data_IF_822826888612
#
_entry.id   IF_822826888612
#
_cell.length_a   1.000
_cell.length_b   1.000
_cell.length_c   1.000
_cell.angle_alpha   90.00
_cell.angle_beta   90.00
_cell.angle_gamma   90.00
#
_symmetry.space_group_name_H-M   'P 1'
#
loop_
_entity.id
_entity.type
_entity.pdbx_description
1 polymer ?
#
# COMPACT_ATOMS: atom_id res chain seq x y z
N UNK A 1 0.32 29.84 10.74
CA UNK A 1 0.29 29.60 12.27
C UNK A 1 -0.06 28.77 12.76
N UNK A 2 1.12 28.36 13.83
CA UNK A 2 0.99 26.58 14.17
C UNK A 2 -0.12 26.23 14.69
N UNK A 3 -0.65 24.71 14.01
CA UNK A 3 -1.24 23.91 15.22
C UNK A 3 -0.80 22.62 16.00
N UNK A 4 -0.27 22.95 16.86
CA UNK A 4 0.65 22.28 18.19
C UNK A 4 0.05 20.94 17.85
N UNK A 5 0.83 19.63 17.95
CA UNK A 5 0.50 18.58 18.36
C UNK A 5 0.64 18.67 19.78
N UNK A 6 -0.72 18.32 20.61
CA UNK A 6 -0.91 18.09 22.03
C UNK A 6 -0.74 17.21 21.95
N UNK A 7 0.62 16.74 22.87
CA UNK A 7 0.55 15.12 23.89
C UNK A 7 -0.77 15.03 24.75
N UNK A 8 -1.21 13.93 25.27
CA UNK A 8 -1.73 13.55 26.25
C UNK A 8 -1.72 12.01 26.22
N UNK A 9 -0.90 12.09 27.72
CA UNK A 9 -0.17 10.91 28.15
C UNK A 9 -1.29 10.45 29.27
N UNK A 10 -2.20 9.34 29.62
CA UNK A 10 -2.72 8.82 30.69
C UNK A 10 -1.43 7.97 31.58
N UNK A 11 -1.01 8.52 32.53
CA UNK A 11 -0.25 7.56 33.68
C UNK A 11 -1.65 6.35 34.36
N UNK A 12 -1.14 5.12 34.81
CA UNK A 12 -1.39 3.97 35.03
C UNK A 12 -2.81 4.00 36.55
N UNK A 13 -2.98 2.23 36.58
CA UNK A 13 -4.47 2.10 37.25
C UNK A 13 -5.32 1.85 36.42
N UNK A 14 -5.69 0.36 36.25
CA UNK A 14 -5.84 -0.55 37.22
C UNK A 14 -5.98 -1.83 36.64
N UNK A 15 -6.03 -3.49 36.89
CA UNK A 15 -6.36 -4.27 36.41
C UNK A 15 -5.67 -5.48 37.21
N UNK A 16 -5.93 -5.84 38.36
CA UNK A 16 -5.43 -7.18 38.94
C UNK A 16 -7.07 -8.44 38.94
N UNK A 17 -6.83 -9.16 38.59
CA UNK A 17 -7.91 -10.39 39.30
C UNK A 17 -8.10 -11.52 37.84
N UNK A 18 -7.78 -12.75 38.56
CA UNK A 18 -8.57 -14.14 38.64
C UNK A 18 -7.93 -15.43 37.50
N UNK A 19 -6.91 -16.07 38.87
CA UNK A 19 -6.99 -17.71 38.66
C UNK A 19 -8.42 -17.99 37.88
N UNK A 20 -7.71 -18.78 36.94
CA UNK A 20 -8.89 -19.94 36.62
C UNK A 20 -7.92 -21.29 35.45
N UNK A 21 -7.98 -22.06 36.41
CA UNK A 21 -7.64 -23.60 35.94
C UNK A 21 -8.37 -23.99 34.00
N UNK A 22 -7.76 -24.76 33.47
CA UNK A 22 -8.40 -25.67 31.93
C UNK A 22 -7.66 -25.51 30.91
N UNK A 23 -7.26 -25.58 29.78
CA UNK A 23 -7.13 -26.86 29.58
C UNK A 23 -6.31 -27.13 28.57
N UNK A 24 -6.22 -28.67 28.68
CA UNK A 24 -5.07 -29.72 27.82
C UNK A 24 -5.51 -29.13 26.31
N UNK A 25 -3.89 -28.53 25.94
CA UNK A 25 -3.16 -27.68 24.32
C UNK A 25 -3.55 -28.89 23.31
N UNK A 26 -4.47 -29.57 22.93
CA UNK A 26 -4.11 -30.61 21.43
C UNK A 26 -3.49 -29.50 20.46
N UNK A 27 -2.20 -30.32 20.35
CA UNK A 27 -1.20 -30.26 19.21
C UNK A 27 -1.66 -29.25 18.50
N UNK A 28 -1.74 -28.00 17.60
CA UNK A 28 -2.00 -27.34 16.50
C UNK A 28 -1.53 -28.04 15.70
N UNK A 29 -1.35 -28.32 14.28
CA UNK A 29 -0.39 -28.95 13.80
C UNK A 29 0.47 -27.81 12.91
N UNK A 30 1.80 -28.28 13.03
CA UNK A 30 2.77 -26.98 12.82
C UNK A 30 2.51 -26.27 11.34
N UNK A 31 1.92 -25.65 10.64
CA UNK A 31 1.88 -24.65 8.94
C UNK A 31 3.12 -25.05 8.82
N UNK A 32 3.68 -25.67 7.79
CA UNK A 32 4.72 -25.60 7.19
C UNK A 32 5.00 -24.71 6.44
N UNK A 33 5.56 -23.42 7.05
CA UNK A 33 5.88 -22.09 6.53
C UNK A 33 6.65 -22.11 5.34
N UNK A 34 5.89 -22.06 3.98
CA UNK A 34 6.85 -21.64 2.77
C UNK A 34 7.69 -20.98 2.92
N UNK A 35 8.94 -21.18 3.61
CA UNK A 35 10.02 -19.95 3.76
C UNK A 35 10.32 -19.58 2.03
N UNK A 36 9.43 -18.91 1.46
CA UNK A 36 9.62 -17.86 -0.13
C UNK A 36 10.85 -17.46 0.55
N UNK A 37 11.71 -17.64 0.00
CA UNK A 37 12.83 -16.55 -0.29
C UNK A 37 12.65 -15.57 -1.74
N UNK A 38 12.01 -14.57 -0.88
CA UNK A 38 11.74 -13.42 -1.90
C UNK A 38 12.59 -12.29 -2.00
N UNK A 39 13.32 -13.30 -3.21
CA UNK A 39 14.29 -12.32 -3.89
C UNK A 39 13.88 -10.72 -4.23
N UNK A 40 12.95 -10.22 -4.41
CA UNK A 40 12.24 -9.22 -4.14
C UNK A 40 12.03 -8.52 -3.47
N UNK A 41 12.26 -8.78 -2.32
CA UNK A 41 12.40 -8.44 -1.16
C UNK A 41 13.18 -6.61 -0.36
N UNK A 42 14.24 -6.78 -1.03
CA UNK A 42 15.11 -5.72 -1.41
C UNK A 42 14.85 -4.42 -2.16
N UNK A 43 14.49 -4.92 -3.55
CA UNK A 43 13.51 -4.18 -4.38
C UNK A 43 12.54 -3.59 -3.17
N UNK A 44 11.60 -4.26 -3.18
CA UNK A 44 10.39 -3.84 -2.64
C UNK A 44 10.64 -2.78 -1.03
N UNK A 45 11.67 -3.47 -0.38
CA UNK A 45 11.95 -2.25 0.50
C UNK A 45 12.99 -0.86 -0.12
N UNK A 46 13.34 -0.90 -1.06
CA UNK A 46 13.98 -0.05 -1.77
C UNK A 46 12.80 1.31 -2.60
N UNK A 47 11.94 0.57 -2.89
CA UNK A 47 11.04 1.61 -3.73
C UNK A 47 9.65 2.41 -2.27
N UNK A 48 9.84 1.48 -1.48
CA UNK A 48 8.75 2.11 0.12
C UNK A 48 9.54 2.66 0.69
N UNK A 49 11.18 2.61 0.20
CA UNK A 49 12.02 4.11 0.96
C UNK A 49 12.01 5.47 -0.01
N UNK A 50 11.64 5.03 -1.15
CA UNK A 50 11.64 6.61 -2.17
C UNK A 50 10.73 7.77 -1.47
N UNK A 51 11.55 8.56 -0.89
CA UNK A 51 11.09 9.86 -0.48
C UNK A 51 10.81 11.05 -1.20
N UNK A 52 9.84 11.41 -1.74
CA UNK A 52 9.06 12.36 -2.77
C UNK A 52 9.52 14.07 -1.88
N UNK A 53 10.90 14.38 -2.33
CA UNK A 53 11.44 15.63 -2.38
C UNK A 53 11.11 16.87 -3.05
N UNK A 54 10.88 16.46 -4.39
CA UNK A 54 10.93 17.53 -5.69
C UNK A 54 9.66 17.24 -6.17
N UNK A 55 9.10 18.80 -6.73
CA UNK A 55 7.80 17.98 -7.31
C UNK A 55 7.80 17.95 -8.75
N UNK A 56 9.26 18.21 -9.62
CA UNK A 56 9.52 17.17 -10.84
C UNK A 56 9.49 15.64 -10.73
N UNK A 57 9.78 15.21 -9.24
CA UNK A 57 10.04 14.16 -9.09
C UNK A 57 8.78 13.21 -8.97
N UNK A 58 7.58 14.12 -8.44
CA UNK A 58 6.61 13.61 -8.16
C UNK A 58 5.27 13.59 -9.46
N UNK A 59 5.71 14.62 -10.33
CA UNK A 59 5.25 14.97 -11.49
C UNK A 59 5.22 13.69 -12.15
N UNK A 60 6.50 13.45 -12.35
CA UNK A 60 7.21 12.05 -13.09
C UNK A 60 6.54 10.73 -12.60
N UNK A 61 6.67 10.54 -11.35
CA UNK A 61 6.13 9.14 -11.03
C UNK A 61 4.21 9.53 -10.95
N UNK A 62 3.69 10.01 -10.99
CA UNK A 62 2.18 10.32 -11.23
C UNK A 62 2.00 10.06 -12.76
N UNK A 63 3.06 11.04 -13.23
CA UNK A 63 2.38 10.31 -14.99
C UNK A 63 3.01 8.68 -15.19
N UNK A 64 4.02 8.58 -14.95
CA UNK A 64 5.01 7.06 -15.25
C UNK A 64 3.66 5.86 -14.31
N UNK A 65 3.50 6.02 -13.50
CA UNK A 65 2.45 4.89 -13.17
C UNK A 65 1.53 5.25 -13.39
N UNK A 66 0.65 4.42 -13.63
CA UNK A 66 -0.59 4.49 -14.30
C UNK A 66 -1.62 4.11 -13.18
N UNK A 67 -2.99 5.50 -13.08
CA UNK A 67 -3.86 5.14 -11.99
C UNK A 67 -4.59 3.91 -12.34
N UNK A 68 -4.81 3.45 -13.77
CA UNK A 68 -5.20 2.15 -13.92
C UNK A 68 -4.74 1.27 -13.80
N UNK A 69 -4.95 -0.48 -13.38
CA UNK A 69 -4.40 -1.56 -13.30
C UNK A 69 -3.86 -2.10 -14.79
N UNK A 70 -2.38 -2.32 -15.10
CA UNK A 70 -2.20 -2.32 -16.92
C UNK A 70 -2.81 -3.81 -17.28
N UNK A 71 -3.22 -4.83 -15.99
CA UNK A 71 -3.81 -6.33 -16.46
C UNK A 71 -4.83 -5.66 -16.84
N UNK A 72 -5.97 -4.91 -16.10
CA UNK A 72 -7.32 -5.12 -15.99
C UNK A 72 -7.76 -4.07 -17.40
N UNK A 73 -8.12 -4.85 -18.66
CA UNK A 73 -8.74 -4.02 -19.72
C UNK A 73 -9.50 -5.06 -20.53
N UNK A 74 -10.55 -4.01 -21.60
CA UNK A 74 -11.49 -5.03 -22.16
C UNK A 74 -11.00 -5.33 -23.34
N UNK A 75 -11.32 -6.36 -24.00
CA UNK A 75 -11.14 -7.21 -25.55
C UNK A 75 -12.24 -6.30 -26.05
N UNK A 76 -11.91 -5.83 -27.36
CA UNK A 76 -13.14 -5.31 -27.54
C UNK A 76 -13.14 -5.67 -29.16
N UNK A 77 -14.10 -6.58 -29.91
CA UNK A 77 -14.26 -6.76 -31.26
C UNK A 77 -15.29 -6.43 -31.36
N UNK A 78 -15.12 -5.57 -33.06
CA UNK A 78 -16.42 -4.89 -33.69
C UNK A 78 -16.73 -4.03 -32.89
N UNK A 79 -16.20 -3.20 -31.84
CA UNK A 79 -17.16 -2.31 -31.32
C UNK A 79 -17.94 -3.37 -30.10
N UNK A 80 -18.05 -4.35 -29.78
CA UNK A 80 -18.41 -4.94 -28.79
C UNK A 80 -16.89 -5.41 -27.88
N UNK A 81 -17.57 -5.42 -26.69
CA UNK A 81 -16.75 -6.23 -25.78
C UNK A 81 -16.80 -7.60 -25.75
N UNK A 82 -16.44 -8.75 -25.56
CA UNK A 82 -16.16 -10.16 -25.30
C UNK A 82 -16.06 -10.74 -24.63
N UNK A 83 -14.54 -10.08 -24.25
CA UNK A 83 -14.25 -10.11 -22.94
C UNK A 83 -13.66 -9.54 -21.77
N UNK A 84 -13.73 -9.29 -20.72
CA UNK A 84 -13.50 -8.44 -20.06
C UNK A 84 -12.28 -8.88 -19.02
N UNK A 85 -10.84 -8.51 -18.61
CA UNK A 85 -10.06 -9.33 -17.74
C UNK A 85 -10.42 -8.05 -16.48
N UNK A 86 -10.26 -8.89 -15.54
CA UNK A 86 -10.71 -8.14 -14.08
C UNK A 86 -9.27 -7.22 -13.71
N UNK A 87 -9.18 -6.74 -12.53
CA UNK A 87 -7.92 -6.55 -11.83
C UNK A 87 -7.41 -7.34 -11.52
N UNK A 88 -6.09 -7.67 -11.83
CA UNK A 88 -5.64 -9.03 -11.42
C UNK A 88 -4.21 -8.42 -10.57
N UNK A 89 -4.26 -7.31 -10.01
CA UNK A 89 -3.33 -6.55 -9.43
C UNK A 89 -2.28 -6.76 -8.75
N UNK A 90 -2.85 -7.87 -8.14
CA UNK A 90 -1.64 -8.61 -6.77
C UNK A 90 -0.93 -9.80 -7.67
N UNK A 91 -1.26 -9.93 -9.02
CA UNK A 91 -0.38 -10.94 -9.71
C UNK A 91 1.50 -10.01 -9.51
N UNK A 92 1.46 -9.50 -9.88
CA UNK A 92 2.78 -8.13 -9.95
C UNK A 92 3.03 -8.59 -8.25
N UNK A 93 4.33 -9.13 -8.29
CA UNK A 93 4.86 -8.91 -6.52
C UNK A 93 5.32 -7.57 -6.47
N UNK A 94 5.46 -6.57 -7.49
CA UNK A 94 5.88 -5.07 -6.75
C UNK A 94 4.62 -4.00 -7.03
N UNK A 95 3.60 -4.60 -6.98
CA UNK A 95 2.13 -3.93 -7.44
C UNK A 95 1.69 -2.77 -6.53
N UNK A 96 1.71 -3.01 -4.96
CA UNK A 96 1.88 -2.38 -3.97
C UNK A 96 2.23 -1.34 -3.73
N UNK A 97 3.64 -1.96 -4.02
CA UNK A 97 4.95 -0.47 -3.74
C UNK A 97 4.62 0.25 -4.67
N UNK A 98 4.36 0.16 -5.89
CA UNK A 98 4.42 1.33 -7.12
C UNK A 98 2.77 2.16 -6.74
N UNK A 99 1.66 1.60 -6.66
CA UNK A 99 0.40 2.13 -6.52
C UNK A 99 0.57 3.07 -4.86
N UNK A 100 1.62 2.34 -4.01
CA UNK A 100 2.10 3.12 -2.79
C UNK A 100 2.87 4.52 -3.41
N UNK A 101 3.89 4.35 -3.98
CA UNK A 101 4.67 5.55 -4.67
C UNK A 101 3.85 6.51 -5.14
N UNK A 102 2.60 6.06 -6.11
CA UNK A 102 2.03 6.84 -6.66
C UNK A 102 1.29 7.64 -5.97
N UNK A 103 0.96 7.36 -4.93
CA UNK A 103 -0.14 7.89 -4.00
C UNK A 103 0.94 8.82 -3.13
N UNK A 104 1.83 8.63 -2.53
CA UNK A 104 3.11 9.23 -2.38
C UNK A 104 2.95 10.72 -3.19
N UNK A 105 3.14 10.55 -4.51
CA UNK A 105 3.71 11.53 -5.18
C UNK A 105 2.55 11.70 -5.20
N UNK A 106 1.29 11.90 -5.58
CA UNK A 106 0.41 12.79 -5.53
C UNK A 106 -0.14 13.44 -4.51
N UNK A 107 -0.03 12.66 -3.19
CA UNK A 107 -0.05 13.36 -1.92
C UNK A 107 1.09 14.85 -2.06
N UNK A 108 2.48 14.60 -2.15
CA UNK A 108 3.00 15.14 -2.36
C UNK A 108 2.96 16.66 -3.30
N UNK A 109 2.41 16.55 -4.42
CA UNK A 109 1.89 17.40 -5.56
C UNK A 109 0.42 18.62 -5.00
N UNK A 110 -0.47 18.04 -3.88
CA UNK A 110 -1.61 18.13 -3.49
C UNK A 110 -1.10 19.16 -2.08
N UNK A 111 -0.42 18.45 -1.28
CA UNK A 111 -0.22 19.21 0.18
C UNK A 111 1.24 20.00 0.13
N UNK A 112 2.24 19.73 -0.57
CA UNK A 112 3.65 20.74 -0.76
C UNK A 112 3.25 21.94 -2.09
N UNK A 113 2.71 21.10 -3.04
CA UNK A 113 2.75 22.17 -4.21
C UNK A 113 1.74 22.91 -4.93
N UNK A 114 0.43 22.75 -3.56
CA UNK A 114 -1.13 23.01 -4.02
C UNK A 114 -1.68 22.90 -5.18
N UNK A 115 -1.22 21.80 -5.77
CA UNK A 115 -1.96 21.27 -7.07
C UNK A 115 -3.09 20.41 -7.55
N UNK A 116 -3.61 20.64 -8.15
CA UNK A 116 -4.87 19.70 -8.44
C UNK A 116 -4.73 18.39 -9.07
N UNK A 117 -5.12 17.32 -9.00
CA UNK A 117 -4.94 16.18 -9.16
C UNK A 117 -5.50 15.83 -10.24
N UNK A 118 -6.82 16.48 -11.00
CA UNK A 118 -7.51 16.31 -11.97
C UNK A 118 -6.23 15.79 -13.10
N UNK A 119 -5.77 16.41 -13.45
CA UNK A 119 -4.57 16.12 -14.59
C UNK A 119 -3.96 15.11 -14.90
N UNK A 120 -4.07 13.83 -13.55
CA UNK A 120 -3.79 12.56 -13.24
C UNK A 120 -4.18 11.62 -13.43
N UNK A 121 -5.75 12.00 -13.58
CA UNK A 121 -6.60 11.11 -13.34
C UNK A 121 -7.08 10.48 -14.61
#
# INVERSE_FOLDING_TARGET
MSRICTKEEPSALQALAIASAQSVHAAKPAKLQKRQFDILQPLRQWLDGIEIRTPKMAHFLAKAIPAQCPFERDIKIFGRIIAHIPPLCKLNPLYEQLVGLRFRALCYLVDRCGLDIQSYC
#
